data_IF_193364060480
#
_entry.id   IF_193364060480
#
_cell.length_a   1.000
_cell.length_b   1.000
_cell.length_c   1.000
_cell.angle_alpha   90.00
_cell.angle_beta   90.00
_cell.angle_gamma   90.00
#
_symmetry.space_group_name_H-M   'P 1'
#
loop_
_entity.id
_entity.type
_entity.pdbx_description
1 polymer ?
#
# COMPACT_ATOMS: atom_id res chain seq x y z
N UNK A 1 -15.84 -12.43 -16.95
CA UNK A 1 -15.93 -13.12 -15.68
C UNK A 1 -14.18 -13.58 -15.76
N UNK A 2 -13.09 -14.30 -15.90
CA UNK A 2 -11.73 -14.50 -15.59
C UNK A 2 -11.18 -13.44 -15.22
N UNK A 3 -11.22 -12.28 -15.79
CA UNK A 3 -10.70 -10.68 -14.87
C UNK A 3 -10.82 -10.34 -14.12
N UNK A 4 -11.75 -10.34 -12.89
CA UNK A 4 -12.58 -9.74 -12.29
C UNK A 4 -12.13 -10.89 -11.44
N UNK A 5 -12.37 -12.22 -11.58
CA UNK A 5 -12.08 -13.21 -10.57
C UNK A 5 -10.47 -12.92 -9.80
N UNK A 6 -9.95 -12.77 -10.42
CA UNK A 6 -8.14 -12.11 -10.39
C UNK A 6 -8.34 -10.68 -10.32
N UNK A 7 -9.19 -10.06 -9.72
CA UNK A 7 -9.12 -8.91 -9.31
C UNK A 7 -9.87 -8.66 -7.76
N UNK A 8 -9.88 -9.61 -6.50
CA UNK A 8 -10.58 -10.21 -5.58
C UNK A 8 -9.38 -10.42 -4.38
N UNK A 9 -10.04 -9.96 -3.45
CA UNK A 9 -9.01 -10.10 -2.00
C UNK A 9 -8.52 -11.46 -2.03
N UNK A 10 -10.07 -12.25 -2.09
CA UNK A 10 -9.43 -13.89 -1.98
C UNK A 10 -8.66 -14.53 -3.08
N UNK A 11 -8.70 -13.72 -4.08
CA UNK A 11 -7.82 -14.28 -5.31
C UNK A 11 -6.42 -13.53 -4.65
N UNK A 12 -6.44 -12.64 -4.13
CA UNK A 12 -4.87 -12.17 -3.87
C UNK A 12 -4.18 -12.98 -3.20
N UNK A 13 -4.69 -13.22 -1.60
CA UNK A 13 -4.78 -14.20 -1.17
C UNK A 13 -4.26 -15.73 -1.04
N UNK A 14 -4.66 -15.84 -1.97
CA UNK A 14 -4.46 -17.58 -2.62
C UNK A 14 -3.50 -17.92 -2.81
N UNK A 15 -2.57 -17.10 -2.68
CA UNK A 15 -0.85 -17.44 -2.72
C UNK A 15 -0.46 -16.69 -0.89
N UNK A 16 -0.04 -18.01 -0.24
CA UNK A 16 0.58 -18.18 0.86
C UNK A 16 1.52 -16.91 1.29
N UNK A 17 2.02 -16.49 0.07
CA UNK A 17 2.97 -15.23 0.59
C UNK A 17 2.32 -13.62 0.60
N UNK A 18 1.04 -13.65 0.43
CA UNK A 18 0.15 -12.57 0.74
C UNK A 18 -0.77 -12.47 1.81
N UNK A 19 -0.85 -14.29 2.02
CA UNK A 19 -2.16 -14.64 3.50
C UNK A 19 -1.04 -13.99 4.56
N UNK A 20 0.27 -14.88 4.69
CA UNK A 20 1.19 -15.09 5.79
C UNK A 20 1.75 -13.64 5.83
N UNK A 21 1.95 -12.95 5.16
CA UNK A 21 2.78 -11.35 5.02
C UNK A 21 1.80 -10.39 5.28
N UNK A 22 1.83 -9.81 4.07
CA UNK A 22 0.71 -8.24 4.03
C UNK A 22 -0.60 -8.70 4.17
N UNK A 23 -1.27 -9.53 4.21
CA UNK A 23 -2.29 -9.30 4.34
C UNK A 23 -2.77 -9.28 5.72
N UNK A 24 -2.02 -9.77 7.41
CA UNK A 24 -1.98 -9.66 8.09
C UNK A 24 -1.70 -8.16 8.43
N UNK A 25 -0.66 -7.20 8.06
CA UNK A 25 -0.55 -5.97 8.48
C UNK A 25 -1.67 -5.30 7.68
N UNK A 26 -2.53 -5.66 6.72
CA UNK A 26 -3.43 -4.59 6.24
C UNK A 26 -4.86 -5.01 7.29
N UNK A 27 -5.16 -6.00 7.68
CA UNK A 27 -5.93 -6.34 8.60
C UNK A 27 -5.79 -5.03 10.23
N UNK A 28 -4.82 -4.73 10.48
CA UNK A 28 -4.58 -3.92 11.05
C UNK A 28 -4.81 -2.28 10.97
N UNK A 29 -5.17 -1.87 9.66
CA UNK A 29 -5.60 -0.93 9.23
C UNK A 29 -7.01 -0.21 8.97
N UNK A 30 -7.30 1.46 8.88
CA UNK A 30 -8.27 1.98 8.68
C UNK A 30 -8.89 1.61 7.57
N UNK A 31 -8.22 0.83 6.45
CA UNK A 31 -8.71 0.59 5.25
C UNK A 31 -9.16 -0.87 5.00
N UNK A 32 -8.59 -1.99 6.37
CA UNK A 32 -9.45 -3.23 6.75
C UNK A 32 -10.77 -2.77 7.55
N UNK A 33 -10.70 -2.24 8.74
CA UNK A 33 -11.94 -1.61 9.57
C UNK A 33 -11.86 -0.48 10.05
N UNK A 34 -13.07 -0.15 9.70
CA UNK A 34 -13.24 1.70 10.14
C UNK A 34 -14.60 1.65 10.34
N UNK A 35 -15.22 3.09 11.32
CA UNK A 35 -16.37 3.65 11.54
C UNK A 35 -17.73 3.88 10.44
N UNK A 36 -17.36 3.49 8.94
CA UNK A 36 -17.91 3.36 7.88
C UNK A 36 -18.76 2.13 7.56
N UNK A 37 -18.21 1.29 7.76
CA UNK A 37 -18.00 -0.26 7.14
C UNK A 37 -17.56 -0.45 5.89
N UNK A 38 -17.27 0.94 4.84
CA UNK A 38 -16.54 0.50 3.74
C UNK A 38 -14.95 0.48 3.52
N UNK A 39 -15.15 -0.76 2.62
CA UNK A 39 -13.63 -1.20 3.17
C UNK A 39 -12.60 -1.13 1.55
N UNK A 40 -11.52 -0.34 1.52
CA UNK A 40 -10.55 -0.50 0.70
C UNK A 40 -9.80 -1.90 0.63
N UNK A 41 -10.09 -2.85 -0.36
CA UNK A 41 -9.38 -4.42 -0.33
C UNK A 41 -8.29 -3.96 -1.45
N UNK A 42 -7.79 -5.03 -1.35
CA UNK A 42 -6.01 -5.23 -2.09
C UNK A 42 -6.02 -4.69 -3.59
N UNK A 43 -7.17 -5.74 -4.48
CA UNK A 43 -7.40 -4.80 -5.51
C UNK A 43 -7.62 -3.18 -5.73
N UNK A 44 -8.41 -2.68 -4.91
CA UNK A 44 -8.53 -0.91 -5.11
C UNK A 44 -7.56 -0.17 -4.75
N UNK A 45 -6.20 -0.45 -4.13
CA UNK A 45 -4.88 -0.12 -4.18
C UNK A 45 -3.83 -0.89 -5.23
N UNK A 46 -3.92 -2.10 -5.68
CA UNK A 46 -2.77 -2.81 -6.57
C UNK A 46 -3.53 -2.91 -7.91
N UNK A 47 -4.36 -2.72 -8.47
CA UNK A 47 -5.17 -3.10 -9.52
C UNK A 47 -5.81 -1.60 -10.39
N UNK A 48 -5.38 -0.83 -10.96
CA UNK A 48 -5.89 0.36 -11.43
C UNK A 48 -7.27 -0.04 -12.45
N UNK A 49 -8.39 0.58 -12.07
CA UNK A 49 -9.57 0.59 -12.48
C UNK A 49 -10.11 0.52 -13.86
N UNK A 50 -9.37 1.42 -14.62
CA UNK A 50 -9.37 1.57 -15.50
C UNK A 50 -8.92 0.77 -16.65
N UNK A 51 -9.12 0.24 -18.00
CA UNK A 51 -9.06 -1.13 -18.13
C UNK A 51 -7.66 -1.18 -18.92
N UNK A 52 -7.28 -0.04 -19.52
CA UNK A 52 -5.18 -0.14 -20.03
C UNK A 52 -4.45 -0.31 -19.39
N UNK A 53 -4.52 0.94 -18.18
CA UNK A 53 -3.65 0.87 -17.14
C UNK A 53 -3.74 -0.90 -16.34
N UNK A 54 -4.57 -1.46 -16.11
CA UNK A 54 -5.30 -2.87 -15.34
C UNK A 54 -4.79 -3.84 -16.20
N UNK A 55 -4.69 -3.83 -17.71
CA UNK A 55 -3.96 -4.45 -18.64
C UNK A 55 -2.72 -4.91 -18.46
N UNK A 56 -2.03 -3.99 -18.71
CA UNK A 56 -0.41 -3.69 -18.68
C UNK A 56 0.05 -3.91 -16.80
N UNK A 57 -0.74 -3.84 -15.89
CA UNK A 57 -0.58 -4.07 -14.36
C UNK A 57 -0.38 -5.64 -14.22
N UNK A 58 -1.69 -5.85 -14.92
CA UNK A 58 -1.99 -7.86 -15.40
C UNK A 58 -0.52 -8.26 -15.62
N UNK A 59 -0.21 -7.95 -17.02
CA UNK A 59 1.00 -8.47 -18.16
C UNK A 59 2.08 -8.18 -16.66
N UNK A 60 2.59 -7.19 -16.36
CA UNK A 60 3.77 -6.92 -15.39
C UNK A 60 3.74 -8.00 -14.15
N UNK A 61 1.91 -8.07 -13.80
CA UNK A 61 2.16 -9.12 -12.44
C UNK A 61 2.48 -10.23 -12.74
N UNK A 62 2.65 -10.53 -13.69
CA UNK A 62 2.94 -12.17 -14.55
C UNK A 62 3.96 -12.53 -13.46
N UNK A 63 5.07 -11.67 -14.14
CA UNK A 63 6.08 -11.64 -12.97
C UNK A 63 6.43 -12.57 -11.51
N UNK A 64 5.20 -11.90 -11.00
CA UNK A 64 4.99 -12.54 -9.56
C UNK A 64 4.77 -13.68 -9.49
N UNK A 65 4.23 -14.76 -10.88
CA UNK A 65 3.99 -16.26 -10.77
C UNK A 65 5.40 -16.90 -11.11
N UNK A 66 6.26 -16.09 -11.60
CA UNK A 66 7.51 -16.40 -11.81
C UNK A 66 8.12 -16.52 -10.47
N UNK A 67 8.47 -15.36 -9.94
CA UNK A 67 8.66 -15.50 -8.53
C UNK A 67 8.13 -16.08 -7.92
N UNK A 68 7.19 -16.84 -7.52
CA UNK A 68 6.48 -17.76 -7.27
C UNK A 68 6.95 -19.38 -7.45
N UNK A 69 7.02 -19.60 -8.38
CA UNK A 69 7.56 -20.91 -9.07
C UNK A 69 9.42 -20.68 -8.80
N UNK A 70 9.96 -19.88 -8.65
CA UNK A 70 11.24 -19.54 -8.19
C UNK A 70 11.64 -19.66 -6.59
N UNK A 71 10.22 -19.55 -6.17
CA UNK A 71 10.22 -19.13 -4.46
C UNK A 71 11.41 -17.95 -3.88
N UNK A 72 11.17 -17.09 -4.25
CA UNK A 72 12.00 -15.61 -4.17
C UNK A 72 11.89 -14.92 -2.79
N UNK A 73 10.30 -15.20 -2.68
CA UNK A 73 9.71 -14.41 -1.32
C UNK A 73 9.04 -15.94 -0.93
N UNK A 74 9.23 -17.41 -0.71
CA UNK A 74 8.36 -18.10 -0.46
C UNK A 74 7.85 -18.35 1.22
N UNK A 75 9.07 -17.57 2.17
CA UNK A 75 8.67 -17.61 3.27
C UNK A 75 8.89 -15.96 3.89
N UNK A 76 8.87 -16.37 5.10
CA UNK A 76 8.24 -14.95 5.59
C UNK A 76 9.73 -14.25 5.32
N UNK A 77 11.23 -15.29 6.06
CA UNK A 77 12.07 -14.47 6.00
C UNK A 77 12.66 -13.87 4.48
N UNK A 78 12.54 -14.73 3.54
CA UNK A 78 12.72 -14.29 2.24
C UNK A 78 11.57 -12.96 1.84
N UNK A 79 10.67 -12.88 2.18
CA UNK A 79 9.67 -11.60 2.04
C UNK A 79 10.12 -10.57 2.64
N UNK A 80 10.78 -10.76 3.79
CA UNK A 80 11.35 -9.64 4.40
C UNK A 80 12.52 -8.95 3.85
N UNK A 81 13.73 -9.88 3.41
CA UNK A 81 14.85 -9.62 2.59
C UNK A 81 14.65 -8.57 1.69
N UNK A 82 13.33 -8.83 1.01
CA UNK A 82 12.84 -8.21 -0.24
C UNK A 82 12.02 -7.11 -0.59
N UNK A 83 11.85 -7.05 1.04
CA UNK A 83 10.32 -6.21 1.31
C UNK A 83 10.96 -4.45 0.86
N UNK A 84 11.92 -3.82 1.26
CA UNK A 84 12.29 -2.71 0.57
C UNK A 84 12.20 -2.47 -1.00
N UNK A 85 12.64 -3.73 -1.51
CA UNK A 85 12.66 -3.48 -3.25
C UNK A 85 11.55 -3.65 -3.60
N UNK A 86 10.49 -4.80 -3.10
CA UNK A 86 8.91 -4.84 -3.77
C UNK A 86 8.31 -3.33 -3.32
N UNK A 87 8.30 -2.61 -1.82
CA UNK A 87 7.69 -1.57 -1.73
C UNK A 87 8.26 -0.31 -2.62
N UNK A 88 9.57 -0.15 -2.54
CA UNK A 88 10.03 0.71 -3.77
C UNK A 88 9.69 0.56 -5.24
N UNK A 89 9.27 -0.78 -5.59
CA UNK A 89 8.14 -1.15 -6.91
C UNK A 89 6.81 -0.11 -6.81
N UNK A 90 6.61 -0.60 -6.03
CA UNK A 90 4.85 -0.08 -5.57
C UNK A 90 4.70 1.27 -5.17
N UNK A 91 6.02 1.67 -4.81
CA UNK A 91 5.46 3.43 -4.69
C UNK A 91 6.04 4.11 -5.91
N UNK A 92 7.44 3.64 -6.57
CA UNK A 92 7.44 4.13 -8.33
C UNK A 92 6.32 4.06 -8.97
N UNK A 93 5.25 3.08 -9.18
CA UNK A 93 4.18 3.12 -9.38
C UNK A 93 3.57 4.24 -9.31
N UNK A 94 3.23 3.82 -7.73
CA UNK A 94 1.70 4.95 -7.33
C UNK A 94 2.27 6.37 -7.58
N UNK A 95 3.83 6.34 -7.76
CA UNK A 95 3.89 7.88 -7.81
C UNK A 95 3.49 8.32 -9.29
N UNK A 96 4.68 7.22 -10.46
CA UNK A 96 4.36 7.40 -11.57
C UNK A 96 2.72 7.69 -12.42
N UNK A 97 1.73 7.30 -11.35
CA UNK A 97 0.62 7.32 -12.00
C UNK A 97 0.21 8.05 -11.47
N UNK A 98 0.56 9.10 -10.27
CA UNK A 98 -0.11 10.24 -9.66
C UNK A 98 -1.24 9.93 -8.44
N UNK A 99 -0.48 8.37 -8.09
CA UNK A 99 -1.38 7.84 -6.81
C UNK A 99 -2.98 7.87 -7.06
N UNK A 100 -3.12 7.50 -8.29
CA UNK A 100 -4.82 7.03 -9.26
C UNK A 100 -5.41 6.18 -7.86
N UNK A 101 -4.76 5.18 -7.60
CA UNK A 101 -5.78 4.17 -6.69
C UNK A 101 -5.91 4.99 -5.64
N UNK A 102 -5.08 5.77 -4.53
CA UNK A 102 -5.61 6.76 -3.75
C UNK A 102 -6.33 7.23 -3.86
N UNK A 103 -6.72 8.72 -5.30
CA UNK A 103 -7.38 9.48 -5.63
C UNK A 103 -9.19 8.97 -6.12
N UNK A 104 -9.02 7.30 -6.68
CA UNK A 104 -10.17 6.60 -6.53
C UNK A 104 -11.54 7.01 -5.56
N UNK A 105 -10.61 6.89 -4.43
CA UNK A 105 -11.30 7.44 -2.98
C UNK A 105 -11.24 8.38 -2.30
N UNK A 106 -9.54 8.58 -2.39
CA UNK A 106 -8.80 10.23 -1.73
C UNK A 106 -8.68 11.22 -2.81
N UNK A 107 -9.61 12.22 -3.07
CA UNK A 107 -9.57 13.18 -4.23
C UNK A 107 -9.06 14.32 -3.38
N UNK A 108 -8.10 15.32 -3.37
CA UNK A 108 -8.07 16.18 -2.87
C UNK A 108 -8.40 17.50 -3.18
N UNK A 109 -9.41 17.17 -3.84
CA UNK A 109 -10.21 18.16 -4.98
C UNK A 109 -11.31 18.73 -4.09
N UNK A 110 -11.70 17.20 -2.84
CA UNK A 110 -12.63 17.26 -2.33
C UNK A 110 -12.29 17.36 -0.92
N UNK A 111 -11.34 17.43 -0.51
CA UNK A 111 -10.80 17.52 0.93
C UNK A 111 -11.63 18.90 1.53
N UNK A 112 -12.12 18.64 2.54
CA UNK A 112 -12.63 19.40 3.68
C UNK A 112 -11.20 20.19 4.36
N UNK A 113 -10.46 20.74 3.89
CA UNK A 113 -9.45 21.21 4.78
C UNK A 113 -9.48 22.02 5.68
N UNK A 114 -10.68 22.61 6.21
CA UNK A 114 -11.40 22.83 7.51
C UNK A 114 -11.56 22.21 8.71
N UNK A 115 -11.46 20.76 8.05
CA UNK A 115 -11.35 19.72 9.24
C UNK A 115 -10.09 19.28 9.82
N UNK A 116 -9.06 19.40 8.95
CA UNK A 116 -8.16 19.15 9.16
C UNK A 116 -7.12 19.94 10.13
N UNK A 117 -5.91 18.62 10.64
CA UNK A 117 -5.11 19.71 11.53
C UNK A 117 -4.06 20.72 11.02
N UNK A 118 -4.22 21.76 11.66
CA UNK A 118 -3.51 22.95 11.05
C UNK A 118 -1.94 22.10 10.55
N UNK A 119 -1.17 21.59 10.76
CA UNK A 119 0.04 20.78 10.38
C UNK A 119 -0.26 19.95 9.03
N UNK A 120 -1.05 19.29 9.26
CA UNK A 120 -1.71 18.40 7.94
C UNK A 120 -2.32 19.30 6.80
N UNK A 121 -3.14 20.43 7.15
CA UNK A 121 -3.41 20.89 5.79
C UNK A 121 -2.82 22.13 5.14
N UNK A 122 -1.50 22.68 6.17
CA UNK A 122 -0.09 23.13 5.42
C UNK A 122 0.28 21.97 4.33
N UNK A 123 1.03 21.11 4.64
CA UNK A 123 1.80 20.02 4.22
C UNK A 123 0.60 19.43 2.89
N UNK A 124 -0.51 19.37 2.91
CA UNK A 124 -1.15 18.93 1.92
C UNK A 124 -1.42 19.93 1.03
N UNK A 125 -1.81 21.17 1.38
CA UNK A 125 -1.81 22.60 0.31
C UNK A 125 0.01 22.49 -0.52
N UNK A 126 1.05 22.51 0.90
CA UNK A 126 2.01 22.73 -0.24
C UNK A 126 2.50 21.51 -0.87
N UNK A 127 2.46 20.56 -0.66
CA UNK A 127 2.97 19.33 -1.43
C UNK A 127 2.09 19.08 -2.83
N UNK A 128 0.08 19.23 -2.53
CA UNK A 128 -0.37 19.49 -4.17
C UNK A 128 0.73 20.38 -5.31
N UNK A 129 0.64 21.69 -4.36
CA UNK A 129 0.96 22.91 -5.18
C UNK A 129 3.03 22.71 -5.59
N UNK A 130 3.34 21.53 -4.94
CA UNK A 130 4.61 21.41 -5.66
C UNK A 130 4.78 20.19 -6.27
N UNK A 131 3.22 19.77 -7.14
CA UNK A 131 3.35 18.37 -7.61
C UNK A 131 3.16 17.42 -7.08
N UNK A 132 4.08 16.63 -5.92
CA UNK A 132 3.78 15.66 -5.03
C UNK A 132 2.53 15.05 -5.05
N UNK A 133 2.75 13.60 -5.53
CA UNK A 133 1.77 12.53 -5.00
C UNK A 133 1.82 11.89 -3.64
N UNK A 134 0.57 11.18 -3.79
CA UNK A 134 -0.31 10.91 -2.40
C UNK A 134 1.27 9.87 -1.23
N UNK A 135 1.90 9.02 -2.46
CA UNK A 135 2.75 8.15 -1.84
C UNK A 135 4.07 8.85 -1.76
N UNK A 136 4.93 10.15 -1.79
CA UNK A 136 5.61 10.93 -1.88
C UNK A 136 5.65 11.05 -0.41
N UNK A 137 4.54 11.37 0.41
CA UNK A 137 4.67 11.00 1.57
C UNK A 137 3.67 9.91 2.44
N UNK A 138 2.69 9.26 2.04
CA UNK A 138 1.96 8.54 2.99
C UNK A 138 2.59 7.02 2.26
N UNK A 139 3.78 6.43 2.69
CA UNK A 139 4.78 5.48 2.35
C UNK A 139 4.64 4.22 3.81
N UNK A 140 3.93 3.38 3.35
CA UNK A 140 3.65 2.08 4.54
C UNK A 140 1.97 2.21 5.00
N UNK A 141 1.06 3.13 4.34
CA UNK A 141 -0.47 2.73 4.42
C UNK A 141 -0.69 1.52 5.35
N UNK A 142 -0.91 0.46 4.39
CA UNK A 142 -1.40 -0.54 4.01
C UNK A 142 -0.49 -1.50 5.04
N UNK A 143 0.91 -1.19 4.85
CA UNK A 143 1.66 -2.69 5.37
C UNK A 143 2.60 -1.61 5.81
N UNK A 144 4.10 -2.52 6.71
CA UNK A 144 4.73 -2.13 7.50
C UNK A 144 6.34 -2.12 6.51
N UNK A 145 6.17 -0.34 6.85
CA UNK A 145 7.11 0.52 5.93
C UNK A 145 8.97 -0.07 6.48
N UNK A 146 9.74 -0.42 5.01
CA UNK A 146 10.60 -0.83 5.59
C UNK A 146 11.26 0.18 5.70
N UNK A 147 12.87 -0.27 6.66
CA UNK A 147 13.57 0.89 7.43
C UNK A 147 14.00 1.78 5.92
N UNK A 148 13.69 2.51 6.11
CA UNK A 148 14.17 3.82 5.00
C UNK A 148 14.27 5.01 5.61
N UNK A 149 15.32 5.91 5.04
CA UNK A 149 14.99 7.41 5.36
C UNK A 149 13.81 8.00 4.65
N UNK A 150 13.00 8.81 5.62
CA UNK A 150 11.95 9.65 5.42
C UNK A 150 11.91 11.52 5.15
N UNK A 151 12.59 11.90 4.14
CA UNK A 151 12.42 13.26 3.96
C UNK A 151 11.25 13.99 4.69
N UNK A 152 10.36 13.29 5.31
CA UNK A 152 9.01 13.95 5.29
C UNK A 152 8.66 13.17 6.95
N UNK A 153 8.14 14.33 8.08
CA UNK A 153 8.32 13.76 9.74
C UNK A 153 9.37 14.66 10.46
N UNK A 154 9.53 13.68 12.01
CA UNK A 154 10.24 13.68 12.58
C UNK A 154 11.15 13.06 12.19
N UNK A 155 12.92 12.78 12.27
CA UNK A 155 13.62 11.52 11.75
C UNK A 155 13.18 10.23 12.88
N UNK A 156 13.03 9.30 12.45
CA UNK A 156 12.70 7.79 12.74
C UNK A 156 13.85 7.23 12.31
N UNK A 157 14.70 6.84 12.67
CA UNK A 157 15.03 5.35 12.71
C UNK A 157 14.00 4.55 12.02
N UNK A 158 14.15 3.55 10.81
CA UNK A 158 13.17 2.83 10.24
C UNK A 158 12.39 1.87 11.72
N UNK A 159 11.21 2.16 11.99
CA UNK A 159 10.12 1.50 12.28
C UNK A 159 10.44 -0.45 11.97
N UNK A 160 10.97 -1.05 13.15
CA UNK A 160 11.44 -2.21 12.88
C UNK A 160 9.73 -2.98 13.10
N UNK A 161 9.32 -3.89 11.86
CA UNK A 161 8.36 -4.31 11.89
C UNK A 161 7.39 -4.94 13.15
N UNK A 162 7.71 -5.20 13.84
CA UNK A 162 7.58 -5.54 15.07
C UNK A 162 6.99 -4.53 16.09
N UNK A 163 7.58 -3.44 15.72
CA UNK A 163 6.95 -2.22 16.55
C UNK A 163 5.89 -1.72 16.02
N UNK A 164 5.68 -1.74 14.79
CA UNK A 164 4.09 -1.47 14.64
C UNK A 164 2.68 -2.61 15.16
N UNK A 165 3.66 -3.49 15.61
CA UNK A 165 2.93 -4.62 16.37
C UNK A 165 3.61 -4.94 17.81
N UNK A 166 2.74 -4.16 18.82
CA UNK A 166 3.24 -4.78 19.99
C UNK A 166 2.30 -5.87 20.06
N UNK A 167 3.43 -7.29 20.73
CA UNK A 167 2.91 -8.51 20.89
C UNK A 167 1.65 -8.22 22.15
N UNK A 168 0.46 -9.02 21.52
CA UNK A 168 -0.63 -8.83 22.28
C UNK A 168 -0.08 -9.11 23.25
N UNK A 169 -0.94 -8.70 24.49
CA UNK A 169 -0.96 -9.10 26.08
C UNK A 169 -1.62 -10.30 26.18
N UNK A 170 -0.75 -11.26 26.26
CA UNK A 170 -0.97 -12.34 26.99
C UNK A 170 -1.91 -11.84 28.29
N UNK A 171 -2.55 -12.87 28.20
CA UNK A 171 -3.69 -12.71 29.53
C UNK A 171 -3.20 -12.92 31.15
#
# INVERSE_FOLDING_TARGET
WTLEMTNTEKFCISCHEMEENVFKEYRNTIHYQNRTGVRATCPDCHVPKEWGPKMIRKVKASRELYGKVMGTIATPEKFAGERLRLAQNEWRRMKANNSQECRNCHNYEYFDYSVQGRRSNQMHQTGFAEGKTCIDCHKGVAHSLPPVDQDIGVPREGVAPDVMHPPARTP
#
